data_IF_263979194597
#
_entry.id   IF_263979194597
#
_cell.length_a   1.000
_cell.length_b   1.000
_cell.length_c   1.000
_cell.angle_alpha   90.00
_cell.angle_beta   90.00
_cell.angle_gamma   90.00
#
_symmetry.space_group_name_H-M   'P 1'
#
loop_
_entity.id
_entity.type
_entity.pdbx_description
1 polymer ?
#
# COMPACT_ATOMS: atom_id res chain seq x y z
N UNK A 1 8.33 -11.99 -42.59
CA UNK A 1 8.23 -10.89 -41.32
C UNK A 1 7.98 -11.65 -39.79
N UNK A 2 6.66 -12.47 -39.84
CA UNK A 2 7.07 -13.17 -38.69
C UNK A 2 8.07 -14.10 -38.32
N UNK A 3 8.64 -15.18 -39.12
CA UNK A 3 10.31 -15.35 -38.70
C UNK A 3 11.34 -14.44 -38.44
N UNK A 4 11.36 -13.52 -38.87
CA UNK A 4 12.06 -12.52 -38.20
C UNK A 4 12.01 -12.50 -37.00
N UNK A 5 10.59 -11.53 -36.71
CA UNK A 5 9.93 -11.46 -35.35
C UNK A 5 10.45 -12.14 -34.32
N UNK A 6 9.62 -13.38 -34.62
CA UNK A 6 9.86 -13.76 -33.81
C UNK A 6 11.14 -14.37 -33.19
N UNK A 7 12.40 -14.79 -34.21
CA UNK A 7 13.68 -15.04 -33.66
C UNK A 7 14.35 -14.35 -33.04
N UNK A 8 13.88 -12.62 -33.12
CA UNK A 8 14.56 -11.76 -32.36
C UNK A 8 13.91 -11.39 -30.94
N UNK A 9 12.52 -12.09 -30.69
CA UNK A 9 11.96 -12.19 -29.48
C UNK A 9 12.43 -13.30 -28.32
N UNK A 10 12.73 -14.56 -29.06
CA UNK A 10 13.40 -15.63 -28.90
C UNK A 10 14.82 -15.35 -28.67
N UNK A 11 15.27 -14.40 -29.19
CA UNK A 11 17.19 -14.28 -28.74
C UNK A 11 17.04 -13.22 -27.69
N UNK A 12 15.76 -12.15 -27.31
CA UNK A 12 16.21 -11.17 -26.36
C UNK A 12 15.68 -12.15 -25.24
N UNK A 13 14.39 -13.54 -24.83
CA UNK A 13 14.52 -13.19 -23.78
C UNK A 13 15.55 -14.45 -23.56
N UNK A 14 16.04 -15.26 -24.65
CA UNK A 14 17.75 -15.93 -23.81
C UNK A 14 19.07 -15.09 -23.25
N UNK A 15 18.36 -13.92 -23.80
CA UNK A 15 19.54 -12.89 -23.36
C UNK A 15 19.38 -12.44 -22.07
N UNK A 16 17.91 -12.05 -21.72
CA UNK A 16 17.35 -12.44 -20.64
C UNK A 16 17.43 -12.97 -19.61
N UNK A 17 17.24 -14.54 -20.00
CA UNK A 17 17.24 -15.15 -18.95
C UNK A 17 18.96 -15.99 -18.83
N UNK A 18 19.86 -15.33 -19.65
CA UNK A 18 21.03 -15.42 -19.05
C UNK A 18 22.13 -14.68 -17.97
N UNK A 19 21.02 -13.57 -17.84
CA UNK A 19 21.67 -12.52 -16.60
C UNK A 19 20.92 -12.95 -15.19
N UNK A 20 21.32 -13.34 -14.79
CA UNK A 20 20.99 -14.28 -13.15
C UNK A 20 20.14 -12.75 -12.58
N UNK A 21 21.06 -11.97 -12.42
CA UNK A 21 21.11 -10.51 -11.73
C UNK A 21 19.42 -9.86 -11.82
N UNK A 22 19.45 -9.93 -13.61
CA UNK A 22 18.24 -9.31 -14.37
C UNK A 22 16.93 -9.79 -13.88
N UNK A 23 17.17 -11.32 -14.32
CA UNK A 23 15.94 -12.15 -13.44
C UNK A 23 15.77 -12.24 -12.26
N UNK A 24 16.70 -11.71 -11.28
CA UNK A 24 16.38 -11.82 -9.89
C UNK A 24 15.55 -10.23 -9.53
N UNK A 25 16.44 -9.49 -10.07
CA UNK A 25 15.90 -8.05 -9.74
C UNK A 25 14.20 -7.92 -10.40
N UNK A 26 14.26 -8.40 -11.62
CA UNK A 26 12.55 -8.94 -12.15
C UNK A 26 11.14 -9.50 -11.37
N UNK A 27 11.72 -10.61 -11.11
CA UNK A 27 11.13 -11.31 -10.32
C UNK A 27 11.27 -11.90 -8.81
N UNK A 28 12.08 -11.79 -8.39
CA UNK A 28 12.36 -12.55 -7.40
C UNK A 28 12.86 -10.86 -6.43
N UNK A 29 12.58 -9.85 -6.30
CA UNK A 29 12.21 -8.45 -5.56
C UNK A 29 11.25 -8.18 -5.08
N UNK A 30 10.67 -8.15 -6.20
CA UNK A 30 9.15 -7.71 -6.18
C UNK A 30 8.10 -8.62 -5.16
N UNK A 31 8.41 -10.10 -5.58
CA UNK A 31 7.96 -11.37 -4.27
C UNK A 31 8.25 -11.06 -3.25
N UNK A 32 9.76 -10.74 -3.01
CA UNK A 32 10.29 -10.46 -1.47
C UNK A 32 9.92 -9.25 -0.98
N UNK A 33 10.28 -8.33 -1.47
CA UNK A 33 9.22 -7.08 -1.14
C UNK A 33 7.71 -7.16 -0.70
N UNK A 34 6.67 -7.69 -1.38
CA UNK A 34 5.79 -8.10 -1.26
C UNK A 34 5.71 -8.77 -0.21
N UNK A 35 6.18 -9.81 0.51
CA UNK A 35 6.65 -10.85 1.46
C UNK A 35 6.82 -9.54 2.32
N UNK A 36 7.83 -9.04 2.74
CA UNK A 36 8.28 -8.45 3.55
C UNK A 36 7.12 -7.37 4.45
N UNK A 37 7.15 -6.65 3.31
CA UNK A 37 6.29 -5.67 3.48
C UNK A 37 4.76 -6.32 3.76
N UNK A 38 4.45 -7.29 3.17
CA UNK A 38 2.87 -8.15 3.62
C UNK A 38 2.98 -8.98 5.03
N UNK A 39 4.22 -9.35 5.44
CA UNK A 39 4.11 -9.69 7.09
C UNK A 39 4.29 -8.64 8.06
N UNK A 40 4.69 -7.19 7.23
CA UNK A 40 5.49 -6.28 8.34
C UNK A 40 4.12 -5.17 8.55
N UNK A 41 2.94 -5.42 7.81
CA UNK A 41 1.60 -4.42 7.68
C UNK A 41 0.58 -5.49 8.01
N UNK A 42 0.42 -6.70 7.89
CA UNK A 42 -0.33 -7.41 7.93
C UNK A 42 -1.36 -7.69 9.22
N UNK A 43 -0.14 -7.37 10.17
CA UNK A 43 -0.71 -7.37 11.83
C UNK A 43 -1.12 -6.35 12.34
N UNK A 44 -1.21 -5.02 11.18
CA UNK A 44 -1.55 -3.45 11.52
C UNK A 44 -3.13 -3.54 12.13
N UNK A 45 -3.95 -4.93 12.31
CA UNK A 45 -5.16 -5.00 12.77
C UNK A 45 -5.29 -3.98 13.90
N UNK A 46 -4.35 -4.32 15.01
CA UNK A 46 -4.55 -3.13 15.94
C UNK A 46 -3.82 -1.48 15.30
N UNK A 47 -5.20 -0.89 14.89
CA UNK A 47 -5.33 0.87 14.72
C UNK A 47 -6.13 0.69 16.08
N UNK A 48 -4.32 0.84 16.66
CA UNK A 48 -4.72 1.72 18.05
C UNK A 48 -4.95 3.05 17.61
N UNK A 49 -6.30 3.09 18.90
CA UNK A 49 -7.08 4.41 18.18
C UNK A 49 -6.62 5.48 19.23
N UNK A 50 -6.33 6.52 19.40
CA UNK A 50 -5.89 7.33 19.84
C UNK A 50 -6.74 8.25 20.33
N UNK A 51 -7.42 8.70 21.58
CA UNK A 51 -8.94 9.14 21.66
C UNK A 51 -8.05 10.35 22.34
N UNK A 52 -8.64 11.29 22.21
CA UNK A 52 -8.43 12.60 24.07
C UNK A 52 -9.40 12.56 24.38
N UNK A 53 -9.11 12.67 26.00
CA UNK A 53 -10.43 13.46 26.91
C UNK A 53 -9.94 14.44 27.49
N UNK A 54 -10.55 15.55 26.78
CA UNK A 54 -10.57 16.79 27.55
C UNK A 54 -11.36 17.04 28.51
N UNK A 55 -10.58 17.46 29.95
CA UNK A 55 -11.09 17.80 31.21
C UNK A 55 -11.82 19.22 31.29
N UNK A 56 -12.98 19.33 31.77
CA UNK A 56 -13.71 20.47 31.98
C UNK A 56 -13.04 21.55 32.58
N UNK A 57 -12.51 20.77 33.66
CA UNK A 57 -11.51 21.77 34.57
C UNK A 57 -10.49 22.55 33.84
N UNK A 58 -9.13 23.14 34.24
CA UNK A 58 -8.10 23.01 34.21
C UNK A 58 -7.60 22.61 34.77
N UNK A 59 -7.48 22.56 35.81
CA UNK A 59 -6.82 21.56 37.44
C UNK A 59 -6.98 19.82 37.24
N UNK A 60 -7.75 19.46 36.20
CA UNK A 60 -8.07 18.09 36.20
C UNK A 60 -7.35 17.85 34.98
N UNK A 61 -6.77 18.94 34.38
CA UNK A 61 -6.29 18.60 32.51
C UNK A 61 -5.24 17.58 32.89
N UNK A 62 -4.97 16.61 33.83
CA UNK A 62 -3.82 15.57 34.29
C UNK A 62 -4.41 14.42 34.55
N UNK A 63 -5.44 14.80 35.07
CA UNK A 63 -6.38 13.53 35.47
C UNK A 63 -7.14 12.61 34.90
N UNK A 64 -6.94 11.42 34.59
CA UNK A 64 -7.59 10.27 33.86
C UNK A 64 -9.22 10.34 34.83
N UNK A 65 -9.92 10.87 34.35
CA UNK A 65 -11.36 10.39 35.21
C UNK A 65 -11.90 8.98 35.25
N UNK A 66 -12.42 9.30 36.43
CA UNK A 66 -12.52 8.16 37.40
C UNK A 66 -13.87 6.94 36.94
N UNK A 67 -14.33 7.73 36.20
CA UNK A 67 -15.66 6.70 35.36
C UNK A 67 -14.94 5.92 34.34
N UNK A 68 -13.89 6.79 33.55
CA UNK A 68 -12.96 5.73 32.90
C UNK A 68 -12.15 4.63 33.58
N UNK A 69 -11.77 5.38 34.30
CA UNK A 69 -10.79 3.77 35.15
C UNK A 69 -11.56 2.73 35.59
N UNK A 70 -12.78 3.07 36.17
CA UNK A 70 -13.54 1.91 36.38
C UNK A 70 -14.16 1.49 35.29
N UNK A 71 -14.37 1.97 34.03
CA UNK A 71 -14.83 1.30 32.70
C UNK A 71 -14.25 0.37 32.17
N UNK A 72 -12.83 0.92 32.39
CA UNK A 72 -11.68 -0.04 31.76
C UNK A 72 -11.04 -0.94 32.70
N UNK A 73 -11.57 -0.87 33.50
CA UNK A 73 -11.38 -1.81 34.88
C UNK A 73 -9.77 -1.92 35.10
N UNK A 74 -9.02 -0.59 34.82
CA UNK A 74 -7.77 -0.48 35.09
C UNK A 74 -7.54 0.55 36.22
N UNK A 75 -6.63 0.29 37.42
CA UNK A 75 -6.14 0.50 38.40
C UNK A 75 -5.22 2.30 38.18
N UNK A 76 -5.79 3.53 38.95
CA UNK A 76 -4.85 4.54 38.20
C UNK A 76 -3.34 4.52 38.35
N UNK A 77 -2.74 3.39 38.92
CA UNK A 77 -0.94 3.34 38.87
C UNK A 77 -0.47 2.80 37.61
N UNK A 78 -1.01 2.71 36.89
CA UNK A 78 -0.78 2.11 35.36
C UNK A 78 -0.79 3.00 34.26
N UNK A 79 -0.88 4.67 34.76
CA UNK A 79 -1.31 5.80 33.83
C UNK A 79 -0.02 6.53 34.10
N UNK A 80 0.84 6.36 32.20
CA UNK A 80 2.19 7.54 31.92
C UNK A 80 1.73 8.19 31.09
N UNK A 81 1.97 9.60 30.94
CA UNK A 81 1.60 10.66 30.56
C UNK A 81 1.89 10.14 28.73
N UNK A 82 3.24 9.51 28.52
CA UNK A 82 3.75 8.94 26.80
C UNK A 82 2.68 7.85 26.83
N UNK A 83 2.27 6.89 27.77
CA UNK A 83 1.83 6.15 27.61
C UNK A 83 0.27 5.80 26.86
N UNK A 84 -0.49 6.49 28.07
CA UNK A 84 -1.92 6.71 28.14
C UNK A 84 -2.96 5.87 28.32
N UNK A 85 -3.92 5.93 28.60
CA UNK A 85 -4.95 4.47 29.24
C UNK A 85 -5.10 3.61 28.17
N UNK A 86 -4.78 2.74 28.04
CA UNK A 86 -4.96 1.65 27.55
C UNK A 86 -6.26 0.82 27.64
N UNK A 87 -7.28 0.03 26.82
CA UNK A 87 -8.61 -0.20 26.61
C UNK A 87 -8.61 -1.26 25.75
N UNK A 88 -8.36 -2.82 26.04
CA UNK A 88 -8.42 -3.49 24.78
C UNK A 88 -10.14 -4.05 25.02
N UNK A 89 -11.30 -3.98 23.95
CA UNK A 89 -12.43 -4.72 23.81
C UNK A 89 -12.29 -5.41 22.59
N UNK A 90 -13.30 -6.55 23.47
CA UNK A 90 -13.22 -7.68 22.01
C UNK A 90 -12.81 -9.09 22.87
N UNK A 91 -13.36 -10.09 23.21
CA UNK A 91 -12.82 -11.40 23.21
C UNK A 91 -12.22 -12.47 22.21
N UNK A 92 -12.43 -11.59 20.71
CA UNK A 92 -12.14 -12.36 19.67
C UNK A 92 -10.76 -11.92 18.99
N UNK A 93 -10.17 -12.10 17.95
CA UNK A 93 -9.01 -11.37 17.09
C UNK A 93 -9.53 -10.80 16.35
N UNK A 94 -10.64 -10.76 15.50
CA UNK A 94 -11.74 -9.66 15.12
C UNK A 94 -12.54 -8.95 15.41
N UNK A 95 -12.33 -8.50 16.88
CA UNK A 95 -13.60 -7.61 17.80
C UNK A 95 -12.45 -7.29 18.51
N UNK A 96 -11.02 -7.49 18.33
CA UNK A 96 -10.64 -6.33 19.16
C UNK A 96 -10.50 -4.77 18.79
N UNK A 97 -11.25 -4.08 19.59
CA UNK A 97 -10.58 -2.32 19.19
C UNK A 97 -9.81 -1.96 20.61
N UNK A 98 -8.40 -1.76 20.13
CA UNK A 98 -7.68 -1.34 20.88
C UNK A 98 -7.84 0.33 21.08
N UNK A 99 -8.41 0.79 22.45
CA UNK A 99 -8.43 2.27 22.36
C UNK A 99 -7.15 2.76 23.02
N UNK A 100 -6.57 3.77 23.01
CA UNK A 100 -5.28 4.88 23.65
C UNK A 100 -6.21 5.62 24.19
N UNK A 101 -6.22 6.14 25.02
CA UNK A 101 -7.39 7.31 26.07
C UNK A 101 -5.87 8.48 25.96
N UNK A 102 -5.97 9.71 25.51
CA UNK A 102 -4.86 10.82 26.35
C UNK A 102 -5.45 12.01 26.79
N UNK A 103 -5.42 11.88 28.42
CA UNK A 103 -5.73 13.44 28.61
C UNK A 103 -4.81 14.63 28.41
N UNK A 104 -5.70 15.68 28.05
CA UNK A 104 -5.20 17.06 27.47
C UNK A 104 -6.03 17.90 27.49
N UNK A 105 -5.29 19.03 27.28
CA UNK A 105 -6.60 20.43 27.55
C UNK A 105 -7.12 20.37 25.77
N UNK A 106 -8.03 21.44 25.79
CA UNK A 106 -8.89 21.68 24.44
C UNK A 106 -8.13 22.09 23.51
N UNK A 107 -7.26 23.26 23.97
CA UNK A 107 -5.81 23.78 22.42
C UNK A 107 -5.10 22.36 22.36
N UNK A 108 -4.46 21.57 22.80
CA UNK A 108 -4.10 20.34 22.81
C UNK A 108 -4.53 19.50 21.95
N UNK A 109 -5.98 19.13 22.00
CA UNK A 109 -7.25 17.86 21.15
C UNK A 109 -7.03 18.89 20.10
N UNK A 110 -7.03 20.21 20.23
CA UNK A 110 -7.52 20.84 18.54
C UNK A 110 -6.24 20.72 17.58
N UNK A 111 -5.11 20.94 17.94
CA UNK A 111 -3.84 20.70 17.56
C UNK A 111 -3.55 19.29 17.47
N UNK A 112 -3.75 18.37 18.20
CA UNK A 112 -3.77 16.75 17.93
C UNK A 112 -4.77 16.40 16.98
N UNK A 113 -5.25 16.77 16.60
CA UNK A 113 -6.46 16.58 15.88
C UNK A 113 -6.22 16.86 14.41
N UNK A 114 -5.87 18.35 13.90
CA UNK A 114 -4.92 18.82 12.89
C UNK A 114 -3.61 18.35 12.47
N UNK A 115 -2.90 17.46 13.63
CA UNK A 115 -1.81 17.02 12.66
C UNK A 115 -2.19 15.12 12.78
N UNK A 116 -3.63 14.86 12.85
CA UNK A 116 -4.19 13.41 12.86
C UNK A 116 -3.24 12.41 13.96
N UNK A 117 -2.94 13.17 15.03
CA UNK A 117 -2.64 12.29 16.22
C UNK A 117 -3.50 11.82 17.05
N UNK A 118 -4.75 11.88 17.10
CA UNK A 118 -6.03 11.61 17.67
C UNK A 118 -7.74 11.43 16.48
N UNK A 119 -7.89 10.73 16.66
CA UNK A 119 -9.09 10.30 15.49
C UNK A 119 -10.68 11.59 15.99
N UNK A 120 -10.93 11.24 17.17
CA UNK A 120 -11.91 11.89 18.19
C UNK A 120 -11.42 12.48 19.46
N UNK A 121 -11.87 12.99 20.08
CA UNK A 121 -11.88 13.26 21.82
C UNK A 121 -13.15 13.67 22.02
N UNK A 122 -13.06 13.39 23.33
CA UNK A 122 -13.95 13.27 24.55
C UNK A 122 -14.24 13.96 25.58
N UNK A 123 -15.74 14.46 25.59
CA UNK A 123 -16.08 15.49 26.89
C UNK A 123 -17.13 14.96 28.10
N UNK A 124 -16.67 15.37 29.27
CA UNK A 124 -18.14 14.87 30.07
C UNK A 124 -17.89 13.79 30.89
N UNK A 125 -18.89 13.49 31.50
CA UNK A 125 -19.26 11.77 32.06
C UNK A 125 -20.27 11.09 31.47
N UNK A 126 -20.42 9.56 31.56
CA UNK A 126 -21.80 8.76 31.07
C UNK A 126 -22.71 9.18 31.87
N UNK A 127 -22.69 9.86 33.37
CA UNK A 127 -23.37 9.82 34.23
C UNK A 127 -24.56 11.08 33.86
N UNK A 128 -23.78 12.38 32.99
CA UNK A 128 -24.15 13.75 33.31
C UNK A 128 -24.46 13.86 31.51
N UNK A 129 -23.16 14.22 30.70
CA UNK A 129 -23.64 14.53 28.90
C UNK A 129 -22.04 14.04 28.67
N UNK A 130 -21.91 12.83 27.69
CA UNK A 130 -20.66 12.22 27.03
C UNK A 130 -20.63 13.05 25.84
N UNK A 131 -20.25 13.94 25.46
CA UNK A 131 -19.83 14.69 23.97
C UNK A 131 -18.72 13.89 23.03
N UNK A 132 -18.63 13.49 21.79
CA UNK A 132 -17.91 13.22 21.20
C UNK A 132 -17.76 14.40 20.36
N UNK A 133 -16.49 14.75 19.88
CA UNK A 133 -16.10 15.65 18.81
C UNK A 133 -14.87 14.99 17.67
N UNK A 134 -15.59 15.04 16.85
CA UNK A 134 -14.31 14.39 15.49
C UNK A 134 -15.43 15.47 14.09
N UNK A 135 -14.39 14.89 12.80
CA UNK A 135 -15.13 15.36 11.88
C UNK A 135 -15.63 14.33 11.11
N UNK A 136 -16.88 14.14 10.66
CA UNK A 136 -17.74 13.21 9.87
C UNK A 136 -17.66 13.20 8.65
N UNK A 137 -16.47 13.63 8.20
CA UNK A 137 -15.96 13.27 6.58
C UNK A 137 -14.65 12.52 6.75
N UNK A 138 -14.63 12.33 7.70
CA UNK A 138 -13.06 11.07 8.11
C UNK A 138 -13.64 9.60 8.65
N UNK A 139 -13.50 9.06 7.79
CA UNK A 139 -13.66 7.58 8.15
C UNK A 139 -13.33 6.69 8.82
N UNK A 140 -12.08 7.32 9.44
CA UNK A 140 -11.37 6.50 10.61
C UNK A 140 -12.44 6.96 12.09
N UNK A 141 -12.17 8.21 11.94
CA UNK A 141 -12.98 8.82 13.28
C UNK A 141 -14.49 8.22 13.28
N UNK A 142 -14.97 8.24 12.09
CA UNK A 142 -16.70 7.87 12.39
C UNK A 142 -16.41 6.35 12.95
N UNK A 143 -15.61 5.96 12.22
CA UNK A 143 -15.24 4.40 12.77
C UNK A 143 -14.84 3.61 13.93
N UNK A 144 -13.79 4.98 14.76
CA UNK A 144 -13.96 4.53 15.71
C UNK A 144 -14.77 5.38 16.81
N UNK A 145 -15.61 6.49 16.48
CA UNK A 145 -17.15 6.26 17.49
C UNK A 145 -17.70 5.64 17.45
N UNK A 146 -17.91 4.76 16.15
CA UNK A 146 -19.10 3.62 16.48
C UNK A 146 -18.45 2.63 17.68
N UNK A 147 -17.47 1.95 17.48
CA UNK A 147 -16.55 1.06 18.05
C UNK A 147 -16.70 1.44 19.44
N UNK A 148 -16.44 3.04 19.84
CA UNK A 148 -16.30 3.39 21.44
C UNK A 148 -17.26 3.37 21.97
N UNK A 149 -18.80 3.62 20.99
CA UNK A 149 -19.89 3.88 21.83
C UNK A 149 -20.13 2.49 21.64
N UNK A 150 -20.44 1.37 20.73
CA UNK A 150 -21.05 0.23 21.28
C UNK A 150 -19.84 -0.54 22.24
N UNK A 151 -19.23 -0.28 22.71
CA UNK A 151 -18.10 -0.96 23.42
C UNK A 151 -18.86 -0.17 25.18
N UNK A 152 -18.51 1.26 25.11
CA UNK A 152 -19.76 1.96 26.25
C UNK A 152 -20.92 1.38 26.74
N UNK A 153 -21.40 0.41 25.29
CA UNK A 153 -23.11 0.59 25.50
C UNK A 153 -23.11 -1.13 25.95
N UNK A 154 -22.13 -1.92 25.90
CA UNK A 154 -22.38 -3.85 25.67
C UNK A 154 -22.30 -3.66 27.33
N UNK A 155 -21.63 -2.66 28.27
CA UNK A 155 -21.36 -3.25 29.96
C UNK A 155 -23.18 -3.27 30.84
N UNK A 156 -24.11 -2.61 30.13
CA UNK A 156 -25.02 -2.55 30.99
C UNK A 156 -26.44 -3.18 31.16
N UNK A 157 -26.08 -4.29 30.25
CA UNK A 157 -27.16 -5.39 30.03
C UNK A 157 -26.86 -7.19 29.74
N UNK A 158 -26.75 -7.86 30.58
CA UNK A 158 -26.90 -9.63 29.84
C UNK A 158 -26.17 -10.04 28.37
N UNK A 159 -24.92 -10.66 29.35
CA UNK A 159 -25.00 -12.03 28.74
C UNK A 159 -26.10 -12.98 27.25
N UNK A 160 -25.22 -11.43 26.07
CA UNK A 160 -25.32 -12.55 25.02
C UNK A 160 -23.91 -12.63 24.18
N UNK A 161 -24.42 -13.62 24.40
CA UNK A 161 -23.02 -14.34 23.17
C UNK A 161 -23.51 -13.29 21.54
N UNK A 162 -22.24 -12.70 21.71
CA UNK A 162 -22.13 -11.63 20.36
C UNK A 162 -21.96 -12.49 19.74
N UNK A 163 -22.14 -13.15 18.66
CA UNK A 163 -21.37 -13.93 17.85
C UNK A 163 -21.14 -12.66 16.58
N UNK A 164 -20.11 -12.06 17.09
CA UNK A 164 -19.42 -11.01 15.70
C UNK A 164 -19.02 -11.67 14.51
N UNK A 165 -19.68 -12.04 13.29
CA UNK A 165 -19.31 -11.92 12.12
C UNK A 165 -18.73 -10.91 11.33
N UNK A 166 -17.50 -11.24 11.63
CA UNK A 166 -16.27 -10.65 11.49
C UNK A 166 -17.23 -9.84 9.51
N UNK A 167 -16.74 -8.79 9.59
CA UNK A 167 -17.25 -8.14 7.76
C UNK A 167 -15.96 -7.89 7.47
N UNK A 168 -15.88 -10.00 7.07
CA UNK A 168 -14.62 -9.81 5.95
C UNK A 168 -14.98 -9.23 4.73
N UNK A 169 -15.57 -7.61 4.68
CA UNK A 169 -15.40 -6.98 3.37
C UNK A 169 -14.27 -6.99 2.33
N UNK A 170 -13.88 -7.73 1.86
CA UNK A 170 -12.36 -8.05 1.17
C UNK A 170 -12.21 -6.34 0.17
N UNK A 171 -10.70 -5.79 0.63
CA UNK A 171 -9.96 -4.65 0.26
C UNK A 171 -10.04 -3.41 1.51
N UNK A 172 -10.02 -3.99 2.60
CA UNK A 172 -9.58 -3.46 3.96
C UNK A 172 -8.09 -3.78 4.65
N UNK A 173 -7.89 -4.56 3.95
CA UNK A 173 -6.44 -4.95 4.87
C UNK A 173 -5.54 -3.60 3.76
N UNK A 174 -4.53 -3.43 4.64
CA UNK A 174 -3.06 -2.65 3.90
C UNK A 174 -2.64 -4.01 2.48
N UNK A 175 -2.28 -4.97 3.14
CA UNK A 175 -1.89 -5.82 1.99
C UNK A 175 -2.77 -5.81 0.83
N UNK A 176 -4.03 -5.75 0.68
CA UNK A 176 -4.89 -5.60 -0.42
C UNK A 176 -4.88 -4.29 -1.69
N UNK A 177 -4.40 -3.04 -0.70
CA UNK A 177 -3.97 -2.21 -1.25
C UNK A 177 -2.34 -1.88 -1.80
N UNK A 178 -1.34 -2.37 -1.16
CA UNK A 178 -0.23 -2.67 -1.42
C UNK A 178 0.33 -3.59 -2.89
N UNK A 179 -0.22 -4.80 -2.93
CA UNK A 179 0.42 -5.77 -4.04
C UNK A 179 -0.17 -4.97 -5.12
N UNK A 180 -1.84 -4.54 -5.52
CA UNK A 180 -1.65 -3.69 -6.99
C UNK A 180 -1.04 -2.70 -6.89
N UNK A 181 -0.13 -2.11 -6.14
CA UNK A 181 0.86 -1.39 -6.32
C UNK A 181 1.73 -1.00 -6.71
N UNK A 182 2.75 -2.33 -6.03
CA UNK A 182 3.72 -3.43 -6.45
C UNK A 182 3.91 -3.65 -7.64
N UNK A 183 2.48 -4.79 -8.00
CA UNK A 183 2.95 -5.00 -9.33
C UNK A 183 2.30 -3.61 -10.37
N UNK A 184 1.86 -2.80 -10.40
CA UNK A 184 2.15 -0.92 -10.90
C UNK A 184 3.12 -0.94 -11.40
N UNK A 185 4.01 -0.57 -10.14
CA UNK A 185 5.43 -0.46 -9.82
C UNK A 185 6.39 -1.06 -10.70
N UNK A 186 6.40 -2.50 -10.52
CA UNK A 186 6.75 -3.57 -10.72
C UNK A 186 6.89 -3.31 -13.05
N UNK A 187 5.54 -3.13 -13.28
CA UNK A 187 5.62 -3.67 -14.91
C UNK A 187 5.91 -1.45 -14.97
N UNK A 188 6.20 -0.50 -14.38
CA UNK A 188 6.51 0.58 -14.57
C UNK A 188 8.39 0.87 -14.72
N UNK A 189 8.89 -0.10 -13.91
CA UNK A 189 10.32 -0.22 -13.59
C UNK A 189 10.88 -1.06 -15.01
N UNK A 190 9.81 -2.39 -15.10
CA UNK A 190 10.25 -2.98 -15.92
C UNK A 190 10.05 -2.11 -17.62
N UNK A 191 9.62 -1.35 -17.62
CA UNK A 191 9.24 -0.64 -19.18
C UNK A 191 10.12 0.21 -19.26
N UNK A 192 10.80 1.05 -18.13
CA UNK A 192 11.66 2.17 -17.83
C UNK A 192 12.92 1.66 -18.06
N UNK A 193 13.19 0.74 -17.32
CA UNK A 193 14.32 -0.17 -17.51
C UNK A 193 14.40 -0.89 -18.56
N UNK A 194 13.55 -1.77 -18.79
CA UNK A 194 13.95 -2.98 -19.62
C UNK A 194 13.86 -2.22 -21.63
N UNK A 195 12.83 -1.29 -21.54
CA UNK A 195 13.13 -0.78 -22.90
C UNK A 195 13.72 0.52 -23.17
N UNK A 196 13.57 1.20 -21.78
CA UNK A 196 14.27 2.54 -21.93
C UNK A 196 16.06 2.56 -22.06
N UNK A 197 16.53 1.85 -20.93
CA UNK A 197 17.90 1.70 -20.90
C UNK A 197 18.38 1.26 -21.83
N UNK A 198 17.95 0.08 -22.13
CA UNK A 198 18.09 -1.06 -23.48
C UNK A 198 18.82 -0.07 -24.60
N UNK A 199 17.42 0.50 -24.75
CA UNK A 199 17.69 1.64 -26.16
C UNK A 199 18.36 2.56 -26.32
N UNK A 200 18.88 3.02 -25.10
CA UNK A 200 20.05 3.96 -25.15
C UNK A 200 21.01 3.36 -24.97
N UNK A 201 21.40 1.84 -24.59
CA UNK A 201 22.76 1.47 -24.40
C UNK A 201 22.82 0.60 -25.98
N UNK A 202 22.00 0.53 -26.49
CA UNK A 202 22.12 0.29 -28.22
C UNK A 202 22.50 1.04 -28.63
N UNK A 203 21.96 2.41 -28.78
CA UNK A 203 22.28 3.56 -29.10
C UNK A 203 23.58 3.99 -28.89
N UNK A 204 23.99 4.15 -27.40
CA UNK A 204 25.49 4.54 -26.85
C UNK A 204 26.58 3.78 -27.79
N UNK A 205 26.36 2.36 -27.88
CA UNK A 205 27.71 1.64 -28.19
C UNK A 205 27.38 1.55 -29.85
N UNK A 206 26.13 2.43 -30.70
CA UNK A 206 26.54 2.42 -31.73
C UNK A 206 25.76 1.18 -32.37
N UNK A 207 25.18 0.29 -31.58
CA UNK A 207 25.01 -1.19 -32.18
C UNK A 207 23.21 -1.05 -33.06
N UNK A 208 22.66 0.42 -32.65
CA UNK A 208 21.56 0.69 -33.51
C UNK A 208 21.78 0.49 -34.96
N UNK A 209 23.08 1.73 -35.01
CA UNK A 209 23.92 2.01 -36.55
C UNK A 209 24.09 0.54 -37.20
N UNK A 210 24.64 -0.33 -36.65
CA UNK A 210 25.57 -1.12 -37.41
C UNK A 210 24.16 -2.64 -37.48
N UNK A 211 22.82 -2.16 -36.84
CA UNK A 211 21.54 -3.23 -37.01
C UNK A 211 21.09 -2.57 -38.32
N UNK A 212 21.24 -1.05 -39.14
CA UNK A 212 20.73 -0.24 -39.90
C UNK A 212 20.81 -0.87 -41.15
N UNK A 213 22.38 -1.50 -41.02
CA UNK A 213 23.11 -2.16 -42.03
C UNK A 213 22.76 -3.41 -42.66
N UNK A 214 22.06 -4.28 -41.72
CA UNK A 214 21.22 -5.16 -41.96
C UNK A 214 20.08 -5.00 -42.44
N UNK A 215 19.03 -6.13 -43.34
CA UNK A 215 17.76 -5.75 -44.13
C UNK A 215 16.82 -6.26 -42.94
N UNK A 216 16.83 -5.70 -41.59
CA UNK A 216 15.94 -5.52 -40.74
C UNK A 216 15.29 -4.06 -40.50
N UNK A 217 13.99 -4.14 -40.64
CA UNK A 217 13.51 -3.29 -40.06
C UNK A 217 12.91 -2.61 -39.53
N UNK A 218 13.07 -1.06 -38.93
CA UNK A 218 13.27 -0.70 -37.72
C UNK A 218 11.70 -0.87 -36.59
N UNK A 219 10.81 -0.97 -37.29
CA UNK A 219 9.19 -1.40 -37.03
C UNK A 219 9.51 -2.78 -36.41
N UNK A 220 10.34 -3.47 -36.83
CA UNK A 220 10.20 -5.45 -36.41
C UNK A 220 11.07 -5.46 -35.02
N UNK A 221 12.01 -4.28 -35.07
CA UNK A 221 12.86 -4.13 -34.19
C UNK A 221 12.18 -3.57 -32.88
N UNK A 222 11.52 -2.37 -33.10
CA UNK A 222 10.82 -1.92 -31.85
C UNK A 222 9.70 -3.29 -31.07
N UNK A 223 8.51 -3.73 -32.49
CA UNK A 223 7.90 -4.62 -31.81
C UNK A 223 8.14 -5.62 -31.30
N UNK A 224 9.70 -6.04 -31.38
CA UNK A 224 10.26 -7.31 -31.25
C UNK A 224 10.77 -7.02 -29.82
N UNK A 225 11.28 -5.96 -29.45
CA UNK A 225 11.82 -5.82 -28.05
C UNK A 225 10.26 -5.43 -27.32
N UNK A 226 9.36 -4.73 -27.40
CA UNK A 226 8.47 -4.56 -26.76
C UNK A 226 7.05 -5.75 -26.36
N UNK A 227 7.74 -6.25 -27.79
CA UNK A 227 7.01 -8.00 -27.06
C UNK A 227 7.39 -8.86 -26.20
N UNK A 228 8.94 -8.51 -26.52
CA UNK A 228 9.91 -9.69 -25.20
C UNK A 228 9.39 -8.77 -23.78
N UNK A 229 9.06 -7.54 -23.52
CA UNK A 229 9.27 -6.97 -22.53
C UNK A 229 7.76 -7.30 -22.10
N UNK A 230 7.02 -7.31 -22.68
CA UNK A 230 5.19 -7.13 -22.87
C UNK A 230 5.42 -8.47 -21.84
N UNK A 231 5.82 -10.01 -22.75
CA UNK A 231 5.92 -11.28 -22.04
C UNK A 231 6.34 -11.32 -20.93
N UNK A 232 7.53 -10.38 -20.54
CA UNK A 232 8.57 -10.85 -19.31
C UNK A 232 7.73 -10.45 -18.28
N UNK A 233 7.16 -8.76 -18.31
CA UNK A 233 5.95 -8.10 -17.61
C UNK A 233 4.57 -8.89 -17.03
N UNK A 234 4.34 -9.35 -18.50
CA UNK A 234 3.00 -10.15 -17.66
C UNK A 234 3.49 -11.17 -16.72
N UNK A 235 4.42 -12.28 -17.38
CA UNK A 235 5.08 -13.40 -16.20
C UNK A 235 5.15 -12.86 -14.48
N UNK A 236 6.01 -11.86 -14.20
CA UNK A 236 6.61 -11.02 -13.16
C UNK A 236 4.85 -10.65 -12.25
N UNK A 237 4.02 -10.04 -13.71
CA UNK A 237 2.41 -9.81 -12.82
C UNK A 237 2.05 -11.86 -12.15
N UNK A 238 2.25 -12.41 -13.07
CA UNK A 238 1.56 -13.65 -12.82
C UNK A 238 1.88 -14.18 -11.40
N UNK A 239 3.50 -14.20 -11.54
CA UNK A 239 4.00 -14.36 -10.40
C UNK A 239 3.74 -14.03 -9.21
N UNK A 240 3.85 -12.37 -9.12
CA UNK A 240 3.91 -11.86 -7.68
C UNK A 240 1.91 -12.37 -7.41
N UNK A 241 1.15 -12.25 -8.61
CA UNK A 241 -0.29 -12.80 -8.01
C UNK A 241 -0.38 -13.91 -7.49
N UNK A 242 0.54 -15.05 -8.17
CA UNK A 242 0.38 -16.14 -7.49
C UNK A 242 0.83 -16.41 -6.26
N UNK A 243 2.08 -16.08 -5.82
CA UNK A 243 2.47 -15.40 -4.59
C UNK A 243 1.46 -15.08 -3.61
N UNK A 244 0.98 -13.77 -3.86
CA UNK A 244 -0.12 -12.94 -3.50
C UNK A 244 -1.52 -13.87 -2.94
N UNK A 245 -1.93 -14.44 -4.18
CA UNK A 245 -3.26 -15.10 -3.54
C UNK A 245 -2.64 -16.46 -2.62
N UNK A 246 -1.00 -17.17 -2.82
CA UNK A 246 -1.31 -18.41 -1.87
C UNK A 246 -0.53 -17.87 -0.33
N UNK A 247 -0.13 -16.95 -0.30
CA UNK A 247 0.55 -15.97 0.76
C UNK A 247 -0.15 -15.53 1.69
N UNK A 248 -1.07 -14.13 0.96
CA UNK A 248 -1.99 -13.24 1.72
C UNK A 248 -3.52 -13.69 1.22
N UNK A 249 -4.02 -14.72 1.06
CA UNK A 249 -5.49 -14.87 0.37
C UNK A 249 -6.04 -13.94 -0.57
N UNK A 250 -5.31 -13.19 -1.48
CA UNK A 250 -5.59 -12.43 -2.47
C UNK A 250 -6.29 -12.96 -3.29
N UNK A 251 -7.28 -12.20 -3.50
CA UNK A 251 -8.02 -12.62 -4.81
C UNK A 251 -8.20 -11.38 -6.20
N UNK A 252 -8.32 -11.91 -7.16
CA UNK A 252 -8.83 -10.81 -8.22
C UNK A 252 -10.34 -10.44 -8.12
N UNK A 253 -10.52 -9.23 -7.70
CA UNK A 253 -12.25 -9.11 -7.86
C UNK A 253 -12.17 -8.29 -9.25
N UNK A 254 -13.45 -8.45 -9.88
CA UNK A 254 -13.79 -8.31 -10.91
C UNK A 254 -13.61 -9.85 -12.34
N UNK A 255 -13.69 -8.43 -13.30
CA UNK A 255 -13.32 -9.80 -14.79
C UNK A 255 -11.57 -9.73 -15.27
N UNK A 256 -11.38 -11.09 -15.71
CA UNK A 256 -9.98 -11.36 -15.54
C UNK A 256 -9.56 -10.31 -17.04
N UNK A 257 -10.76 -10.25 -17.83
CA UNK A 257 -10.51 -9.21 -19.46
C UNK A 257 -10.30 -7.93 -18.57
N UNK A 258 -10.86 -6.87 -17.41
CA UNK A 258 -10.42 -5.73 -16.95
C UNK A 258 -9.09 -5.69 -16.78
N UNK A 259 -8.46 -6.99 -15.89
CA UNK A 259 -7.19 -6.95 -15.56
C UNK A 259 -6.41 -6.82 -16.57
N UNK A 260 -6.70 -7.74 -17.52
CA UNK A 260 -5.95 -7.88 -19.05
C UNK A 260 -5.96 -6.67 -19.73
N UNK A 261 -6.79 -5.71 -19.79
CA UNK A 261 -7.07 -4.24 -20.35
C UNK A 261 -5.99 -3.00 -19.59
N UNK A 262 -6.48 -2.84 -18.40
CA UNK A 262 -5.83 -2.03 -17.46
C UNK A 262 -3.75 -2.74 -17.31
N UNK A 263 -3.94 -4.19 -17.62
CA UNK A 263 -2.10 -4.33 -17.69
C UNK A 263 -1.63 -3.92 -19.03
N UNK A 264 -2.34 -4.18 -19.90
CA UNK A 264 -2.34 -3.66 -21.63
C UNK A 264 -2.10 -1.97 -21.89
N UNK A 265 -3.15 -1.46 -21.17
CA UNK A 265 -2.93 0.06 -21.17
C UNK A 265 -1.77 0.81 -20.27
N UNK A 266 -2.05 0.12 -19.12
CA UNK A 266 -0.61 0.52 -18.41
C UNK A 266 0.90 0.50 -18.94
N UNK A 267 1.00 -1.25 -19.81
CA UNK A 267 1.79 -1.64 -20.21
C UNK A 267 2.42 -0.67 -21.63
N UNK A 268 1.78 -0.43 -22.24
CA UNK A 268 1.72 0.75 -23.69
C UNK A 268 1.90 2.26 -23.00
N UNK A 269 1.45 2.61 -21.99
CA UNK A 269 1.85 4.14 -21.41
C UNK A 269 3.02 4.21 -21.20
N UNK A 270 3.62 3.43 -20.40
CA UNK A 270 5.22 3.32 -19.90
C UNK A 270 5.98 2.95 -21.13
N UNK A 271 5.60 1.98 -21.70
CA UNK A 271 6.20 1.55 -22.95
C UNK A 271 6.62 2.27 -23.77
N UNK A 272 5.92 3.54 -24.12
CA UNK A 272 5.51 4.75 -24.79
C UNK A 272 6.64 5.79 -23.96
N UNK A 273 6.11 6.05 -22.99
CA UNK A 273 7.29 6.77 -21.63
C UNK A 273 8.65 6.41 -21.95
N UNK A 274 8.82 5.05 -21.76
CA UNK A 274 10.45 4.56 -21.96
C UNK A 274 11.15 4.62 -23.27
N UNK A 275 10.14 4.87 -24.40
CA UNK A 275 10.90 4.83 -26.17
C UNK A 275 10.83 6.34 -26.10
N UNK A 276 10.43 7.56 -25.25
CA UNK A 276 10.76 8.82 -25.38
C UNK A 276 11.30 9.09 -24.72
N UNK A 277 11.92 8.80 -23.64
CA UNK A 277 13.37 9.08 -22.76
C UNK A 277 14.07 7.97 -23.23
N UNK A 278 14.09 7.10 -23.79
CA UNK A 278 15.39 6.41 -24.44
C UNK A 278 15.83 7.82 -26.00
N UNK A 279 14.54 8.07 -26.56
CA UNK A 279 14.83 8.88 -27.56
C UNK A 279 16.01 10.23 -27.13
N UNK A 280 15.46 11.20 -26.17
CA UNK A 280 16.12 12.01 -25.48
C UNK A 280 17.68 12.05 -25.00
N UNK A 281 17.79 10.54 -24.36
CA UNK A 281 19.00 10.43 -23.93
C UNK A 281 20.24 10.43 -25.01
N UNK A 282 21.24 11.52 -24.12
CA UNK A 282 22.49 11.96 -25.26
C UNK A 282 23.85 11.01 -24.51
N UNK A 283 23.24 10.76 -23.28
CA UNK A 283 24.69 9.94 -22.43
C UNK A 283 24.11 9.26 -21.24
N UNK A 284 24.76 7.58 -20.98
CA UNK A 284 24.08 7.12 -19.44
C UNK A 284 23.67 7.80 -18.22
N UNK A 285 24.35 8.85 -17.29
CA UNK A 285 24.18 10.06 -16.67
C UNK A 285 23.16 10.35 -17.43
N UNK A 286 22.57 11.56 -18.42
CA UNK A 286 21.30 11.37 -18.41
C UNK A 286 20.31 10.77 -18.59
N UNK A 287 20.45 9.63 -19.40
CA UNK A 287 19.41 8.33 -19.56
C UNK A 287 18.94 8.08 -17.98
N UNK A 288 19.66 7.53 -17.17
CA UNK A 288 19.54 7.24 -15.27
C UNK A 288 18.42 8.53 -14.77
N UNK A 289 18.87 9.62 -14.98
CA UNK A 289 18.49 10.70 -14.68
C UNK A 289 17.20 11.19 -15.14
N UNK A 290 16.64 11.08 -16.38
CA UNK A 290 15.22 11.02 -16.97
C UNK A 290 14.81 9.95 -16.76
N UNK A 291 14.70 8.57 -16.13
CA UNK A 291 14.43 7.17 -15.86
C UNK A 291 13.83 8.06 -14.48
N UNK A 292 14.81 8.45 -13.70
CA UNK A 292 14.55 8.62 -12.06
C UNK A 292 13.50 9.86 -11.89
N UNK A 293 13.89 10.85 -12.95
CA UNK A 293 12.40 11.57 -12.45
C UNK A 293 10.95 11.61 -12.89
N UNK A 294 10.78 10.27 -13.47
CA UNK A 294 9.45 9.62 -14.03
C UNK A 294 9.47 8.60 -12.76
N UNK A 295 10.01 7.77 -12.35
CA UNK A 295 9.64 6.96 -11.84
C UNK A 295 9.68 7.44 -9.88
N UNK A 296 10.36 8.58 -9.67
CA UNK A 296 10.10 9.09 -8.56
C UNK A 296 9.13 10.11 -8.19
N UNK A 297 8.27 10.66 -8.89
CA UNK A 297 7.14 11.17 -8.51
C UNK A 297 5.23 9.73 -8.76
N UNK A 298 6.07 9.19 -9.43
CA UNK A 298 4.78 7.90 -9.78
C UNK A 298 4.71 7.24 -8.62
#
# INVERSE_FOLDING_TARGET
MNKMLFRLVISQFKLFFREPGVVFWSFGFPVLMAWILGIAFANKGEIERNIAVVAENPEEVYLVPEWLLNKTGTASTKYSRESGLEWKVGENHGEQAHFRFLVMSEDAAILALKRGQIALWIEGSPERDLRFRFDPNNTDARLTYLLLESAFRKQKSLNRKTEVLPLTTIGIRYVDFLIPGLMAISIMNACLWGIGWNLIELRIKKLLRRMVATPLKKSVFLLSHGLNRMFISAAELLLLYVFAHFFFDITIQGSLLALSLIFLSGYSAFAGIAVLISSRAENTQSGNGLINSVTLPM
#
